data_IF_539168058057
#
_entry.id   IF_539168058057
#
_cell.length_a   1.000
_cell.length_b   1.000
_cell.length_c   1.000
_cell.angle_alpha   90.00
_cell.angle_beta   90.00
_cell.angle_gamma   90.00
#
_symmetry.space_group_name_H-M   'P 1'
#
loop_
_entity.id
_entity.type
_entity.pdbx_description
1 polymer ?
#
# COMPACT_ATOMS: atom_id res chain seq x y z
N UNK A 1 -11.10 2.22 -28.61
CA UNK A 1 -10.07 0.88 -28.11
C UNK A 1 -10.53 1.03 -26.40
N UNK A 2 -11.45 0.04 -25.73
CA UNK A 2 -11.68 0.22 -24.65
C UNK A 2 -10.55 -0.32 -23.74
N UNK A 3 -9.65 0.27 -22.70
CA UNK A 3 -8.81 0.22 -22.14
C UNK A 3 -8.93 -1.31 -21.39
N UNK A 4 -10.66 -1.51 -21.05
CA UNK A 4 -11.20 -3.12 -20.40
C UNK A 4 -10.25 -4.32 -21.37
N UNK A 5 -10.02 -4.13 -22.63
CA UNK A 5 -9.30 -5.12 -23.30
C UNK A 5 -8.38 -5.64 -22.82
N UNK A 6 -7.25 -4.61 -22.14
CA UNK A 6 -6.25 -5.20 -21.36
C UNK A 6 -6.40 -5.31 -19.92
N UNK A 7 -7.48 -5.86 -19.58
CA UNK A 7 -7.52 -6.51 -18.03
C UNK A 7 -8.60 -8.38 -18.13
N UNK A 8 -7.98 -9.35 -17.36
CA UNK A 8 -8.86 -10.51 -17.56
C UNK A 8 -9.38 -10.19 -15.80
N UNK A 9 -10.59 -10.39 -16.13
CA UNK A 9 -11.50 -10.47 -15.02
C UNK A 9 -11.94 -11.48 -14.47
N UNK A 10 -11.17 -12.25 -13.40
CA UNK A 10 -11.92 -13.15 -12.42
C UNK A 10 -12.55 -13.46 -11.74
N UNK A 11 -13.80 -14.33 -10.87
CA UNK A 11 -14.84 -14.15 -10.38
C UNK A 11 -16.31 -14.09 -11.23
N UNK A 12 -16.82 -13.02 -10.34
CA UNK A 12 -18.13 -13.00 -10.65
C UNK A 12 -18.14 -11.50 -11.85
N UNK A 13 -17.78 -11.69 -13.14
CA UNK A 13 -18.09 -11.15 -14.12
C UNK A 13 -18.90 -10.49 -14.44
N UNK A 14 -20.02 -11.28 -14.16
CA UNK A 14 -21.10 -10.41 -14.74
C UNK A 14 -21.50 -8.98 -13.66
N UNK A 15 -20.52 -8.64 -12.51
CA UNK A 15 -20.48 -7.69 -12.00
C UNK A 15 -19.88 -6.62 -12.26
N UNK A 16 -18.68 -7.03 -13.18
CA UNK A 16 -18.07 -6.18 -13.40
C UNK A 16 -18.29 -4.40 -14.45
N UNK A 17 -19.37 -4.40 -14.96
CA UNK A 17 -19.48 -3.30 -15.14
C UNK A 17 -20.10 -2.34 -14.59
N UNK A 18 -20.77 -2.84 -13.54
CA UNK A 18 -21.30 -1.81 -12.64
C UNK A 18 -20.11 -1.45 -11.61
N UNK A 19 -19.29 -2.36 -11.53
CA UNK A 19 -17.96 -2.14 -10.23
C UNK A 19 -16.95 -0.92 -11.39
N UNK A 20 -16.87 -1.44 -12.42
CA UNK A 20 -16.10 -0.44 -13.20
C UNK A 20 -16.56 0.94 -13.25
N UNK A 21 -18.16 1.26 -13.42
CA UNK A 21 -18.80 2.35 -13.62
C UNK A 21 -19.10 3.09 -12.26
N UNK A 22 -18.81 2.30 -11.14
CA UNK A 22 -19.40 2.85 -9.76
C UNK A 22 -17.30 3.47 -9.31
N UNK A 23 -16.61 2.96 -10.03
CA UNK A 23 -15.16 3.68 -9.88
C UNK A 23 -14.99 4.98 -11.09
N UNK A 24 -15.61 4.96 -11.99
CA UNK A 24 -15.88 6.26 -12.76
C UNK A 24 -16.28 7.62 -12.57
N UNK A 25 -16.70 7.25 -11.24
CA UNK A 25 -17.51 8.50 -10.72
C UNK A 25 -16.32 9.06 -9.42
N UNK A 26 -15.06 8.73 -9.58
CA UNK A 26 -13.71 9.73 -8.49
C UNK A 26 -14.78 9.52 -7.26
N UNK A 27 -15.65 9.34 -6.50
CA UNK A 27 -15.65 9.94 -5.80
C UNK A 27 -15.05 8.16 -4.41
N UNK A 28 -13.82 8.24 -4.10
CA UNK A 28 -12.97 7.29 -3.06
C UNK A 28 -12.80 8.00 -2.61
N UNK A 29 -12.78 6.87 -1.14
CA UNK A 29 -11.78 7.31 0.18
C UNK A 29 -11.43 5.78 0.59
N UNK A 30 -10.04 6.52 0.07
CA UNK A 30 -8.61 5.57 0.72
C UNK A 30 -8.62 5.59 2.22
N UNK A 31 -8.44 4.60 2.68
CA UNK A 31 -8.54 3.94 4.49
C UNK A 31 -7.31 3.29 4.70
N UNK A 32 -6.21 3.54 5.07
CA UNK A 32 -5.08 2.74 5.74
C UNK A 32 -5.12 2.23 6.78
N UNK A 33 -5.51 0.79 7.44
CA UNK A 33 -5.56 0.07 8.65
C UNK A 33 -4.19 -0.26 8.98
N UNK A 34 -3.48 0.38 10.15
CA UNK A 34 -2.44 -0.16 10.22
C UNK A 34 -2.40 -1.11 11.91
N UNK A 35 -1.13 -2.08 11.64
CA UNK A 35 -1.14 -3.00 13.18
C UNK A 35 -0.04 -3.20 13.03
N UNK A 36 0.18 -3.87 14.18
CA UNK A 36 1.19 -4.65 15.08
C UNK A 36 1.13 -5.89 15.31
N UNK A 37 2.25 -6.91 15.11
CA UNK A 37 1.74 -8.24 15.86
C UNK A 37 3.47 -9.00 15.93
N UNK A 38 3.05 -9.43 17.43
CA UNK A 38 4.88 -10.07 17.59
C UNK A 38 5.00 -10.79 17.12
N UNK A 39 3.86 -11.58 15.82
CA UNK A 39 4.84 -12.81 15.08
C UNK A 39 5.14 -11.95 13.69
N UNK A 40 5.08 -11.01 13.76
CA UNK A 40 6.48 -10.51 12.84
C UNK A 40 7.62 -10.45 13.43
N UNK A 41 8.03 -10.93 14.71
CA UNK A 41 9.44 -10.99 15.12
C UNK A 41 9.93 -11.98 14.94
N UNK A 42 9.27 -13.34 14.58
CA UNK A 42 9.65 -14.49 13.84
C UNK A 42 10.51 -14.21 12.49
N UNK A 43 12.06 -14.84 12.87
CA UNK A 43 12.57 -14.76 11.42
C UNK A 43 12.17 -15.44 10.24
N UNK A 44 12.34 -14.49 9.61
CA UNK A 44 11.73 -15.30 8.41
C UNK A 44 10.07 -14.87 7.63
N UNK A 45 9.26 -14.22 8.74
CA UNK A 45 8.22 -14.84 8.77
C UNK A 45 7.29 -13.37 7.75
N UNK A 46 8.30 -12.45 7.75
CA UNK A 46 8.19 -10.92 7.13
C UNK A 46 8.97 -10.49 6.87
N UNK A 47 9.35 -9.34 5.46
CA UNK A 47 10.43 -9.02 4.99
C UNK A 47 10.30 -7.46 5.03
N UNK A 48 9.10 -7.19 6.01
CA UNK A 48 8.39 -5.10 6.44
C UNK A 48 9.46 -5.17 7.18
N UNK A 49 10.30 -3.48 6.84
CA UNK A 49 11.62 -2.83 7.86
C UNK A 49 12.50 -3.82 7.37
N UNK A 50 13.86 -2.61 7.38
CA UNK A 50 15.03 -3.69 7.21
C UNK A 50 15.98 -4.41 8.10
N UNK A 51 15.14 -4.27 9.12
CA UNK A 51 15.91 -5.02 10.50
C UNK A 51 15.24 -5.43 11.81
N UNK A 52 14.61 -5.96 12.10
CA UNK A 52 13.72 -6.33 13.53
C UNK A 52 13.23 -5.50 14.50
N UNK A 53 14.32 -4.30 14.44
CA UNK A 53 13.69 -3.46 15.19
C UNK A 53 12.81 -1.79 14.61
N UNK A 54 13.05 -2.26 13.47
CA UNK A 54 12.42 -0.93 12.05
C UNK A 54 11.14 -1.98 12.02
N UNK A 55 10.86 -2.84 12.15
CA UNK A 55 9.58 -3.40 11.94
C UNK A 55 8.77 -3.04 12.62
N UNK A 56 8.30 -2.48 13.59
CA UNK A 56 7.19 -1.81 14.53
C UNK A 56 6.89 -0.35 14.39
N UNK A 57 7.95 0.38 13.36
CA UNK A 57 8.03 1.63 13.01
C UNK A 57 7.51 1.62 11.28
N UNK A 58 7.30 0.46 10.64
CA UNK A 58 6.88 0.50 9.26
C UNK A 58 5.74 0.92 9.39
N UNK A 59 4.50 0.33 9.97
CA UNK A 59 3.21 0.67 9.61
C UNK A 59 2.69 2.56 9.67
N UNK A 60 3.65 2.61 11.13
CA UNK A 60 3.67 4.72 11.09
C UNK A 60 3.84 4.66 10.40
N UNK A 61 5.09 4.96 9.52
CA UNK A 61 6.02 5.60 9.47
C UNK A 61 5.37 5.24 7.82
N UNK A 62 4.42 4.30 7.04
CA UNK A 62 4.05 4.10 5.82
C UNK A 62 3.19 5.07 5.89
N UNK A 63 1.58 5.35 7.27
CA UNK A 63 0.63 6.37 7.13
C UNK A 63 1.73 7.63 6.98
N UNK A 64 2.22 7.78 7.63
CA UNK A 64 3.31 9.24 7.90
C UNK A 64 3.11 9.42 6.43
N UNK A 65 4.32 8.47 5.80
CA UNK A 65 4.94 8.76 4.03
C UNK A 65 3.25 9.46 3.52
N UNK A 66 2.36 8.45 3.28
CA UNK A 66 0.89 8.64 2.54
C UNK A 66 0.95 10.59 2.69
N UNK A 67 0.70 10.52 4.20
CA UNK A 67 0.20 12.10 4.29
C UNK A 67 0.89 13.06 4.58
N UNK A 68 2.11 12.99 4.77
CA UNK A 68 3.12 14.18 4.76
C UNK A 68 3.95 13.98 3.63
N UNK A 69 4.43 13.26 2.84
CA UNK A 69 5.51 12.83 2.14
C UNK A 69 6.94 12.87 2.32
N UNK A 70 6.87 12.63 3.80
CA UNK A 70 7.86 12.22 4.66
C UNK A 70 7.42 11.48 6.13
N UNK A 71 8.42 10.66 6.24
CA UNK A 71 8.04 9.95 7.76
C UNK A 71 9.39 11.11 9.18
N UNK A 72 8.20 10.65 9.78
CA UNK A 72 8.02 11.32 11.31
C UNK A 72 8.92 10.41 12.69
N UNK A 73 8.42 9.36 12.65
CA UNK A 73 8.81 8.39 13.02
C UNK A 73 10.08 7.41 12.89
N UNK A 74 10.74 7.63 11.58
CA UNK A 74 12.07 7.47 11.31
C UNK A 74 12.16 8.32 10.24
N UNK A 75 13.66 8.08 10.00
CA UNK A 75 14.49 9.38 9.36
C UNK A 75 14.02 8.72 7.65
N UNK A 76 13.98 7.56 7.35
CA UNK A 76 14.26 7.14 5.97
C UNK A 76 12.38 6.68 5.89
N UNK A 77 12.42 6.16 4.72
CA UNK A 77 11.28 5.27 4.03
C UNK A 77 11.58 4.00 4.05
N UNK A 78 10.55 3.65 5.01
CA UNK A 78 10.46 1.92 5.16
C UNK A 78 11.17 0.85 4.03
N UNK A 79 11.98 0.34 4.08
CA UNK A 79 12.66 -0.93 2.99
C UNK A 79 12.38 -2.34 3.46
N UNK A 80 12.94 -3.12 2.78
CA UNK A 80 12.75 -4.45 2.63
C UNK A 80 14.63 -4.60 2.78
N UNK A 81 14.62 -5.40 3.74
CA UNK A 81 16.24 -6.13 4.11
C UNK A 81 17.42 -6.32 3.00
N UNK A 82 16.79 -6.00 1.43
CA UNK A 82 17.30 -5.89 0.52
C UNK A 82 17.18 -4.71 0.21
N UNK A 83 16.75 -3.75 0.59
CA UNK A 83 16.74 -2.16 0.54
C UNK A 83 16.11 -1.76 -1.10
N UNK A 84 14.74 -2.81 -0.87
CA UNK A 84 13.80 -2.04 -1.79
C UNK A 84 12.24 -1.57 -1.15
N UNK A 85 12.26 -0.09 -1.54
CA UNK A 85 11.30 0.82 -0.72
C UNK A 85 9.78 0.11 -0.96
N UNK A 86 9.44 0.84 0.39
CA UNK A 86 7.88 0.40 0.38
C UNK A 86 6.27 0.68 -0.12
N UNK A 87 5.85 -0.45 -0.59
CA UNK A 87 4.28 0.12 -1.68
C UNK A 87 4.04 1.65 -1.07
N UNK A 88 4.31 1.66 0.00
CA UNK A 88 3.45 3.30 -0.16
C UNK A 88 3.86 4.62 -0.56
N UNK A 89 5.06 3.65 -1.33
CA UNK A 89 5.11 5.06 -2.74
C UNK A 89 4.45 4.67 -3.68
N UNK A 90 4.18 3.10 -4.27
CA UNK A 90 3.01 3.88 -5.47
C UNK A 90 2.04 3.92 -4.77
N UNK A 91 0.88 4.16 -3.78
CA UNK A 91 0.13 4.27 -2.92
C UNK A 91 0.16 5.97 -2.82
N UNK A 92 0.94 6.60 -2.82
CA UNK A 92 1.11 7.91 -2.70
C UNK A 92 1.39 8.65 -3.56
N UNK A 93 1.75 8.00 -5.06
CA UNK A 93 1.93 8.64 -6.35
C UNK A 93 0.26 8.62 -7.08
N UNK A 94 -0.23 7.02 -6.82
CA UNK A 94 -2.01 6.99 -6.55
C UNK A 94 -2.59 8.08 -6.55
N UNK A 95 -2.80 8.82 -5.13
CA UNK A 95 -3.16 9.33 -4.34
C UNK A 95 -3.38 10.81 -4.94
N UNK A 96 -1.78 11.03 -4.75
CA UNK A 96 -1.45 12.53 -5.59
C UNK A 96 -1.92 12.95 -7.08
N UNK A 97 -1.93 12.11 -7.70
CA UNK A 97 -2.49 11.69 -9.07
C UNK A 97 -3.72 11.60 -9.65
N UNK A 98 -4.66 11.26 -8.51
CA UNK A 98 -6.00 11.10 -7.92
C UNK A 98 -7.32 12.21 -8.50
#
# INVERSE_FOLDING_TARGET
MTYLDDFEFLGNTNKVPDFIDGLKSGHSLFSLVLSYTETCEIPGITIAGADKDSIKFTPPADAEYLYYGYCKTIDKIPMTPDGKPTPALLTKMALDSA
#
